data_IF_268735581627
#
_entry.id   IF_268735581627
#
_cell.length_a   1.000
_cell.length_b   1.000
_cell.length_c   1.000
_cell.angle_alpha   90.00
_cell.angle_beta   90.00
_cell.angle_gamma   90.00
#
_symmetry.space_group_name_H-M   'P 1'
#
loop_
_entity.id
_entity.type
_entity.pdbx_description
1 polymer ?
#
# COMPACT_ATOMS: atom_id res chain seq x y z
N UNK A 1 -11.77 -9.54 -3.85
CA UNK A 1 -10.88 -9.17 -4.90
C UNK A 1 -11.78 -9.07 -6.01
N UNK A 2 -12.00 -10.46 -6.80
CA UNK A 2 -12.52 -10.56 -7.82
C UNK A 2 -14.49 -10.28 -7.68
N UNK A 3 -15.02 -10.12 -7.03
CA UNK A 3 -16.67 -9.56 -6.51
C UNK A 3 -16.21 -7.70 -6.77
N UNK A 4 -15.24 -7.37 -6.02
CA UNK A 4 -15.03 -6.00 -6.23
C UNK A 4 -15.08 -5.40 -7.45
N UNK A 5 -14.01 -6.01 -8.65
CA UNK A 5 -13.48 -5.92 -9.54
C UNK A 5 -14.49 -5.96 -11.00
N UNK A 6 -15.36 -6.95 -10.71
CA UNK A 6 -16.79 -7.15 -11.66
C UNK A 6 -18.05 -5.58 -11.32
N UNK A 7 -17.73 -5.53 -9.80
CA UNK A 7 -18.61 -4.07 -9.78
C UNK A 7 -18.32 -3.16 -10.24
N UNK A 8 -17.04 -2.85 -10.07
CA UNK A 8 -16.30 -1.69 -11.14
C UNK A 8 -16.45 -1.63 -12.29
N UNK A 9 -16.05 -3.00 -13.10
CA UNK A 9 -16.28 -3.39 -14.53
C UNK A 9 -17.71 -2.92 -14.90
N UNK A 10 -18.52 -3.31 -13.98
CA UNK A 10 -20.04 -3.21 -14.25
C UNK A 10 -20.37 -1.25 -14.36
N UNK A 11 -19.59 -0.82 -13.78
CA UNK A 11 -19.36 0.71 -13.47
C UNK A 11 -18.34 1.35 -14.84
N UNK A 12 -18.40 0.68 -15.52
CA UNK A 12 -17.37 1.00 -17.18
C UNK A 12 -16.29 1.38 -16.68
N UNK A 13 -15.22 1.32 -15.40
CA UNK A 13 -13.89 1.56 -15.33
C UNK A 13 -13.07 0.97 -16.28
N UNK A 14 -12.02 1.73 -16.90
CA UNK A 14 -11.79 1.80 -18.17
C UNK A 14 -10.04 0.94 -17.12
N UNK A 15 -9.44 1.07 -15.94
CA UNK A 15 -8.69 0.32 -15.23
C UNK A 15 -8.65 0.26 -13.51
N UNK A 16 -8.16 -0.64 -13.29
CA UNK A 16 -8.53 -1.78 -11.88
C UNK A 16 -6.65 -1.35 -10.93
N UNK A 17 -6.44 -0.39 -10.19
CA UNK A 17 -5.73 -0.71 -9.31
C UNK A 17 -6.10 -1.46 -7.99
N UNK A 18 -5.22 -2.27 -7.80
CA UNK A 18 -5.23 -3.42 -6.36
C UNK A 18 -4.11 -2.60 -5.24
N UNK A 19 -4.85 -1.65 -4.85
CA UNK A 19 -4.04 -0.88 -3.62
C UNK A 19 -3.70 -0.92 -2.92
N UNK A 20 -4.07 -2.46 -2.37
CA UNK A 20 -3.03 -3.50 -1.18
C UNK A 20 -2.60 -4.86 -1.97
N UNK A 21 -1.15 -4.79 -0.74
CA UNK A 21 0.18 -5.74 -1.48
C UNK A 21 -0.50 -6.76 -1.20
N UNK A 22 -1.36 -7.39 0.18
CA UNK A 22 -1.62 -8.47 0.45
C UNK A 22 -2.66 -8.83 -0.82
N UNK A 23 -3.39 -8.39 -1.08
CA UNK A 23 -4.14 -8.22 -2.20
C UNK A 23 -3.97 -8.76 -3.50
N UNK A 24 -2.95 -8.01 -3.46
CA UNK A 24 -1.96 -8.04 -5.09
C UNK A 24 -0.85 -9.14 -5.34
N UNK A 25 -0.75 -9.45 -3.96
CA UNK A 25 0.14 -11.27 -4.09
C UNK A 25 -0.46 -12.16 -4.28
N UNK A 26 -2.00 -11.94 -3.52
CA UNK A 26 -3.21 -12.88 -3.57
C UNK A 26 -3.79 -13.10 -4.81
N UNK A 27 -4.11 -12.06 -5.44
CA UNK A 27 -5.08 -12.63 -6.52
C UNK A 27 -4.86 -11.67 -8.14
N UNK A 28 -3.77 -10.54 -8.31
CA UNK A 28 -3.73 -9.95 -9.46
C UNK A 28 -3.76 -10.63 -10.23
N UNK A 29 -2.65 -12.45 -10.21
CA UNK A 29 -3.05 -13.35 -11.52
C UNK A 29 -4.16 -13.96 -12.45
N UNK A 30 -5.05 -14.06 -11.30
CA UNK A 30 -6.06 -14.71 -11.39
C UNK A 30 -7.32 -13.51 -12.18
N UNK A 31 -7.68 -12.44 -11.75
CA UNK A 31 -7.76 -11.58 -12.08
C UNK A 31 -7.41 -10.73 -13.61
N UNK A 32 -6.42 -10.45 -13.61
CA UNK A 32 -5.59 -10.43 -14.83
C UNK A 32 -5.96 -11.71 -16.53
N UNK A 33 -6.47 -12.86 -15.71
CA UNK A 33 -6.63 -13.81 -16.57
C UNK A 33 -8.71 -13.96 -16.95
N UNK A 34 -9.01 -12.76 -16.00
CA UNK A 34 -9.97 -13.14 -16.22
C UNK A 34 -11.13 -11.95 -16.83
N UNK A 35 -10.10 -10.53 -17.10
CA UNK A 35 -10.74 -9.47 -17.46
C UNK A 35 -10.03 -8.39 -18.67
N UNK A 36 -10.39 -7.78 -19.10
CA UNK A 36 -9.20 -7.38 -20.68
C UNK A 36 -9.11 -5.61 -20.36
N UNK A 37 -9.79 -5.45 -18.99
CA UNK A 37 -8.91 -4.04 -19.00
C UNK A 37 -7.53 -4.39 -17.99
N UNK A 38 -7.10 -3.18 -18.21
CA UNK A 38 -5.82 -2.72 -17.28
C UNK A 38 -5.93 -3.11 -15.74
N UNK A 39 -5.36 -4.13 -15.61
CA UNK A 39 -4.95 -4.36 -13.75
C UNK A 39 -3.34 -4.11 -13.22
N UNK A 40 -3.69 -3.11 -12.20
CA UNK A 40 -2.27 -2.69 -11.70
C UNK A 40 -2.04 -2.67 -10.24
N UNK A 41 -0.83 -4.21 -10.09
CA UNK A 41 -1.22 -4.25 -8.38
C UNK A 41 0.02 -3.56 -7.86
N UNK A 42 0.13 -2.94 -6.31
CA UNK A 42 0.93 -2.46 -5.79
C UNK A 42 1.87 -4.08 -5.25
N UNK A 43 3.61 -3.67 -5.74
CA UNK A 43 4.11 -4.20 -5.17
C UNK A 43 5.18 -3.60 -4.21
N UNK A 44 5.76 -4.28 -3.56
CA UNK A 44 7.15 -3.90 -2.45
C UNK A 44 8.08 -3.20 -3.15
N UNK A 45 8.55 -2.17 -3.20
CA UNK A 45 9.53 -0.98 -3.54
C UNK A 45 10.79 -1.53 -3.07
N UNK A 46 10.72 -3.36 -3.48
CA UNK A 46 11.81 -3.61 -3.00
C UNK A 46 13.63 -3.18 -4.03
N UNK A 47 12.93 -3.19 -5.39
CA UNK A 47 14.35 -2.59 -6.11
C UNK A 47 14.66 -1.54 -6.16
N UNK A 48 13.87 -0.30 -5.84
CA UNK A 48 14.53 0.95 -5.68
C UNK A 48 14.83 1.08 -4.16
N UNK A 49 14.32 0.49 -3.07
CA UNK A 49 15.25 0.34 -1.96
C UNK A 49 16.59 -0.18 -1.48
N UNK A 50 16.28 -1.48 -2.39
CA UNK A 50 17.97 -2.37 -2.61
C UNK A 50 19.03 -1.32 -3.37
N UNK A 51 18.78 -0.42 -4.30
CA UNK A 51 19.31 0.24 -4.88
C UNK A 51 19.99 1.39 -4.13
N UNK A 52 19.16 2.02 -3.65
CA UNK A 52 19.11 3.34 -2.74
C UNK A 52 19.81 3.15 -1.50
N UNK A 53 19.94 1.90 -1.17
CA UNK A 53 20.62 1.54 0.59
C UNK A 53 21.91 1.53 0.41
N UNK A 54 22.76 1.77 0.91
CA UNK A 54 23.96 2.27 1.33
C UNK A 54 24.56 1.10 2.04
N UNK A 55 23.98 0.45 3.54
CA UNK A 55 24.42 -0.05 4.11
C UNK A 55 24.06 -1.46 3.69
N UNK A 56 23.62 -1.77 2.03
CA UNK A 56 22.80 -2.75 1.81
C UNK A 56 22.24 -3.65 3.31
N UNK A 57 21.04 -2.64 3.50
CA UNK A 57 20.70 -3.67 4.73
C UNK A 57 19.30 -2.75 4.61
N UNK A 58 17.85 -3.62 4.25
CA UNK A 58 16.93 -2.78 4.31
C UNK A 58 15.61 -3.56 4.65
N UNK A 59 14.80 -2.56 5.32
CA UNK A 59 13.45 -3.43 6.06
C UNK A 59 12.19 -3.21 5.43
N UNK A 60 11.24 -4.37 5.41
CA UNK A 60 9.95 -4.00 4.95
C UNK A 60 9.11 -4.35 5.89
N UNK A 61 8.15 -3.30 6.35
CA UNK A 61 7.36 -3.10 6.98
C UNK A 61 6.28 -3.76 6.52
N UNK A 62 5.41 -5.15 6.68
CA UNK A 62 4.20 -6.08 5.88
C UNK A 62 3.55 -6.06 6.92
N UNK A 63 2.15 -6.98 6.31
CA UNK A 63 1.00 -7.39 7.06
C UNK A 63 1.44 -8.69 7.51
N UNK A 64 1.11 -9.46 7.95
CA UNK A 64 1.53 -10.99 8.51
C UNK A 64 1.24 -11.30 7.37
N UNK A 65 -0.29 -11.78 6.63
CA UNK A 65 -0.41 -12.31 5.73
C UNK A 65 0.41 -12.07 4.38
N UNK A 66 1.03 -10.93 4.09
CA UNK A 66 1.68 -10.45 2.90
C UNK A 66 3.72 -10.78 3.69
N UNK A 67 3.79 -11.13 4.86
CA UNK A 67 5.46 -11.94 5.17
C UNK A 67 5.34 -13.27 5.26
N UNK A 68 3.88 -13.84 4.88
CA UNK A 68 4.16 -15.22 4.75
C UNK A 68 4.00 -16.04 3.46
N UNK A 69 3.84 -14.94 2.48
CA UNK A 69 3.45 -15.23 1.24
C UNK A 69 4.58 -15.43 0.39
N UNK A 70 4.71 -16.75 0.06
CA UNK A 70 5.62 -17.28 -0.63
C UNK A 70 5.82 -16.18 -2.24
N UNK A 71 4.76 -15.79 -3.19
CA UNK A 71 5.48 -14.96 -4.10
C UNK A 71 5.68 -13.39 -3.62
N UNK A 72 5.51 -12.92 -2.15
CA UNK A 72 6.22 -11.71 -1.50
C UNK A 72 7.41 -12.16 -1.66
N UNK A 73 8.01 -13.54 -0.95
CA UNK A 73 9.44 -13.96 -0.94
C UNK A 73 10.39 -13.89 -2.00
N UNK A 74 9.62 -14.72 -3.12
CA UNK A 74 10.04 -14.68 -4.75
C UNK A 74 10.21 -13.28 -5.27
N UNK A 75 9.41 -12.19 -5.00
CA UNK A 75 10.04 -11.20 -5.31
C UNK A 75 11.07 -10.60 -4.44
N UNK A 76 11.78 -10.65 -3.51
CA UNK A 76 12.59 -10.19 -2.73
C UNK A 76 13.80 -11.17 -3.02
N UNK A 77 13.77 -12.01 -3.47
CA UNK A 77 14.92 -12.88 -4.20
C UNK A 77 15.36 -12.66 -5.60
N UNK A 78 13.99 -11.80 -6.26
CA UNK A 78 14.62 -11.44 -7.38
C UNK A 78 15.22 -10.19 -7.37
N UNK A 79 15.00 -9.08 -6.21
CA UNK A 79 15.24 -7.73 -6.33
C UNK A 79 16.20 -7.26 -6.14
N UNK A 80 16.45 -8.23 -4.25
CA UNK A 80 17.25 -7.70 -3.17
C UNK A 80 18.54 -6.83 -3.78
N UNK A 81 18.91 -6.98 -5.26
CA UNK A 81 20.10 -7.03 -5.59
C UNK A 81 21.52 -6.62 -4.58
N UNK A 82 21.77 -8.13 -3.47
CA UNK A 82 22.50 -8.47 -2.97
C UNK A 82 22.40 -7.77 -1.77
N UNK A 83 21.07 -6.72 -1.43
CA UNK A 83 20.88 -6.18 0.17
C UNK A 83 20.46 -7.33 0.70
N UNK A 84 20.65 -7.29 1.90
CA UNK A 84 19.98 -8.44 3.05
C UNK A 84 18.41 -7.32 3.25
N UNK A 85 17.85 -8.04 2.94
CA UNK A 85 16.01 -7.91 3.48
C UNK A 85 15.76 -8.52 4.52
N UNK A 86 15.27 -7.59 5.71
CA UNK A 86 14.57 -7.55 6.64
C UNK A 86 13.21 -7.83 7.10
N UNK A 87 12.44 -8.40 6.65
CA UNK A 87 11.04 -8.30 6.60
C UNK A 87 10.13 -8.51 8.20
N UNK A 88 9.68 -7.51 8.38
CA UNK A 88 8.96 -6.68 9.79
C UNK A 88 7.24 -7.20 9.74
N UNK A 89 7.02 -8.22 9.97
CA UNK A 89 5.54 -8.52 9.95
C UNK A 89 4.51 -6.99 11.28
N UNK A 90 4.14 -6.57 10.82
CA UNK A 90 3.19 -5.49 12.06
C UNK A 90 2.22 -5.64 12.62
N UNK A 91 1.37 -6.83 12.86
CA UNK A 91 0.42 -7.15 13.41
C UNK A 91 -0.49 -5.57 14.38
N UNK A 92 -1.66 -5.68 14.01
CA UNK A 92 -2.38 -4.90 15.21
C UNK A 92 -2.25 -3.16 14.80
N UNK A 93 -1.24 -2.83 13.69
CA UNK A 93 -1.06 -1.59 13.40
C UNK A 93 -1.79 -0.94 12.03
N UNK A 94 -2.87 -2.38 11.29
CA UNK A 94 -4.03 -1.71 10.23
C UNK A 94 -5.03 -1.50 11.56
N UNK A 95 -5.19 -2.08 12.44
CA UNK A 95 -6.39 -2.06 13.26
C UNK A 95 -6.45 -0.65 13.59
N UNK A 96 -4.80 -0.34 14.68
CA UNK A 96 -4.83 1.20 14.95
C UNK A 96 -5.37 1.98 13.93
N UNK A 97 -4.71 2.09 12.55
CA UNK A 97 -5.58 3.65 11.70
C UNK A 97 -6.49 2.65 11.68
N UNK A 98 -7.02 1.73 11.19
CA UNK A 98 -8.71 1.60 10.69
C UNK A 98 -9.64 1.78 11.95
N UNK A 99 -9.01 2.25 13.34
CA UNK A 99 -9.85 2.65 13.88
C UNK A 99 -9.80 4.40 14.19
N UNK A 100 -8.96 5.15 13.16
CA UNK A 100 -9.13 6.12 13.52
C UNK A 100 -7.86 6.89 14.82
N UNK A 101 -6.58 5.62 15.31
CA UNK A 101 -6.07 5.17 16.63
C UNK A 101 -4.65 5.54 16.33
N UNK A 102 -4.10 6.14 15.28
CA UNK A 102 -3.34 6.15 14.50
C UNK A 102 -1.75 7.12 15.31
N UNK A 103 -2.65 8.27 15.88
CA UNK A 103 -1.95 8.91 16.67
C UNK A 103 -1.68 8.55 18.37
N UNK A 104 -2.22 7.31 18.50
CA UNK A 104 -2.50 7.33 20.54
C UNK A 104 -0.83 6.56 20.38
N UNK A 105 -0.43 6.94 21.60
CA UNK A 105 0.50 6.28 22.58
C UNK A 105 0.49 4.72 22.12
N UNK A 106 -0.64 3.93 22.39
CA UNK A 106 -0.23 2.61 22.01
C UNK A 106 0.37 2.11 20.71
N UNK A 107 -0.43 2.73 19.77
CA UNK A 107 0.25 2.77 18.11
C UNK A 107 1.39 3.60 17.93
N UNK A 108 1.68 4.12 19.40
CA UNK A 108 3.56 4.93 19.05
C UNK A 108 4.25 3.74 19.47
N UNK A 109 3.68 3.21 21.00
CA UNK A 109 4.65 1.83 21.13
C UNK A 109 4.87 0.55 20.73
N UNK A 110 4.03 0.27 20.07
CA UNK A 110 3.74 -0.98 18.96
C UNK A 110 4.81 -0.83 17.88
N UNK A 111 4.69 0.38 17.45
CA UNK A 111 5.92 1.30 16.24
C UNK A 111 7.15 1.16 16.76
N UNK A 112 7.60 1.79 18.33
CA UNK A 112 8.54 1.65 18.24
C UNK A 112 9.00 0.09 18.38
N UNK A 113 8.72 -1.03 18.78
CA UNK A 113 8.69 -2.65 19.24
C UNK A 113 8.96 -2.56 17.61
N UNK A 114 8.34 -2.62 17.12
CA UNK A 114 8.51 -3.17 15.24
C UNK A 114 10.15 -2.58 14.77
N UNK A 115 9.83 -1.28 15.03
CA UNK A 115 11.09 -0.23 14.30
C UNK A 115 12.41 -0.38 14.79
N UNK A 116 12.40 -0.31 16.07
CA UNK A 116 13.55 -0.02 16.91
C UNK A 116 14.47 -1.34 16.88
N UNK A 117 14.37 -2.50 16.63
CA UNK A 117 15.21 -3.63 16.54
C UNK A 117 15.65 -3.23 14.99
N UNK A 118 15.20 -3.20 14.13
CA UNK A 118 15.42 -2.96 12.73
C UNK A 118 16.71 -1.69 12.49
N UNK A 119 16.70 -1.05 13.29
CA UNK A 119 17.70 0.06 13.58
C UNK A 119 18.84 -0.09 14.16
N UNK A 120 18.85 -0.89 15.12
CA UNK A 120 19.82 -1.96 15.81
C UNK A 120 20.56 -2.49 14.59
N UNK A 121 19.42 -3.40 14.26
CA UNK A 121 20.10 -3.85 13.07
C UNK A 121 21.44 -2.98 11.54
N UNK A 122 20.77 -2.17 11.90
CA UNK A 122 21.80 -0.89 11.00
C UNK A 122 21.20 -0.67 9.76
N UNK A 123 19.94 -1.16 9.69
CA UNK A 123 19.42 -0.51 8.25
C UNK A 123 19.54 1.16 8.08
N UNK A 124 19.49 1.27 6.82
CA UNK A 124 19.70 2.69 6.44
C UNK A 124 18.03 2.71 5.18
N UNK A 125 17.43 2.23 4.93
CA UNK A 125 16.26 1.98 4.07
C UNK A 125 15.03 1.82 4.87
N UNK A 126 13.84 1.94 4.63
CA UNK A 126 12.65 1.25 5.39
C UNK A 126 11.58 1.57 4.58
N UNK A 127 11.33 0.29 4.12
CA UNK A 127 9.85 -0.06 2.70
C UNK A 127 8.52 0.32 3.46
N UNK A 128 7.53 0.73 3.49
CA UNK A 128 5.95 0.67 3.38
C UNK A 128 5.51 -0.32 2.99
N UNK A 129 5.20 -1.61 2.70
CA UNK A 129 4.84 -2.84 2.72
C UNK A 129 3.41 -2.99 2.48
N UNK A 130 2.86 -2.00 3.39
CA UNK A 130 1.06 -1.87 3.50
C UNK A 130 0.22 -0.53 2.63
N UNK A 131 -0.29 -0.38 2.22
CA UNK A 131 -0.98 0.93 2.09
C UNK A 131 -1.67 1.86 3.13
N UNK A 132 -2.02 0.68 4.42
CA UNK A 132 -1.98 1.57 5.31
C UNK A 132 -0.89 2.29 6.18
N UNK A 133 0.83 2.16 6.10
CA UNK A 133 1.44 2.39 6.64
C UNK A 133 1.95 3.99 6.90
N UNK A 134 1.56 4.39 5.10
CA UNK A 134 2.00 6.02 5.40
C UNK A 134 0.72 7.18 6.11
N UNK A 135 -0.43 6.42 6.48
CA UNK A 135 -0.87 7.54 7.64
C UNK A 135 -0.02 7.21 9.21
N UNK A 136 0.75 6.71 9.09
CA UNK A 136 2.01 6.95 10.33
C UNK A 136 3.11 6.75 10.10
N UNK A 137 3.83 7.05 8.78
CA UNK A 137 4.88 7.52 8.68
C UNK A 137 5.63 8.91 8.88
N UNK A 138 4.67 9.83 9.24
CA UNK A 138 5.39 10.95 10.05
C UNK A 138 5.92 10.25 11.73
N UNK A 139 5.38 8.90 12.51
CA UNK A 139 5.63 8.42 13.74
C UNK A 139 6.72 7.16 13.34
N UNK A 140 6.59 6.89 12.30
CA UNK A 140 7.86 5.98 11.37
C UNK A 140 8.98 6.58 11.72
N UNK A 141 8.96 7.60 10.68
CA UNK A 141 9.99 8.62 10.39
C UNK A 141 10.74 9.41 11.70
N UNK A 142 10.00 9.59 12.94
CA UNK A 142 10.44 10.58 14.16
C UNK A 142 11.28 8.94 14.88
N UNK A 143 10.97 7.51 14.89
CA UNK A 143 11.27 6.76 15.64
C UNK A 143 12.80 6.20 14.81
N UNK A 144 12.73 6.23 13.19
CA UNK A 144 13.45 5.79 12.47
C UNK A 144 14.69 6.74 12.29
N UNK A 145 14.67 7.82 12.75
CA UNK A 145 15.63 8.80 12.74
C UNK A 145 16.13 9.46 11.17
N UNK A 146 16.43 10.44 11.31
CA UNK A 146 17.07 11.28 9.55
C UNK A 146 17.88 10.24 8.85
N UNK A 147 18.29 9.30 9.35
CA UNK A 147 19.65 8.30 8.23
C UNK A 147 19.15 7.14 8.03
N UNK A 148 17.20 6.86 8.33
CA UNK A 148 16.54 5.84 7.66
C UNK A 148 15.69 6.46 6.58
N UNK A 149 16.06 5.70 5.35
CA UNK A 149 15.23 6.31 4.14
C UNK A 149 13.66 5.38 3.97
N UNK A 150 12.81 6.44 4.28
CA UNK A 150 11.71 5.65 4.42
C UNK A 150 11.12 5.57 2.60
N UNK A 151 10.91 4.46 2.14
CA UNK A 151 10.25 4.11 0.55
C UNK A 151 8.67 4.01 0.71
N UNK A 152 7.54 4.82 0.38
CA UNK A 152 6.33 4.60 -0.14
C UNK A 152 6.24 3.77 -1.55
N UNK A 153 5.04 2.99 -1.70
CA UNK A 153 4.86 2.70 -3.44
C UNK A 153 3.60 3.43 -4.15
N UNK A 154 3.11 4.33 -3.28
CA UNK A 154 2.04 5.24 -3.82
C UNK A 154 2.74 6.13 -4.99
N UNK A 155 3.62 6.44 -5.42
CA UNK A 155 3.80 7.31 -6.40
C UNK A 155 4.43 6.34 -7.63
N UNK A 156 5.26 5.40 -7.51
CA UNK A 156 5.57 4.51 -8.34
C UNK A 156 4.33 3.50 -8.97
N UNK A 157 3.38 3.25 -8.72
CA UNK A 157 2.14 3.09 -8.68
C UNK A 157 1.39 3.77 -9.69
N UNK A 158 1.14 5.14 -9.65
CA UNK A 158 0.50 6.14 -10.25
C UNK A 158 1.42 6.55 -11.46
N UNK A 159 2.74 6.27 -11.34
CA UNK A 159 3.27 6.48 -12.74
C UNK A 159 2.99 5.15 -13.57
N UNK A 160 3.17 4.20 -13.04
CA UNK A 160 2.93 3.11 -13.98
C UNK A 160 1.52 2.93 -14.15
N UNK A 161 0.21 3.24 -13.67
CA UNK A 161 -1.05 3.31 -13.96
C UNK A 161 -1.45 4.56 -15.19
N UNK A 162 -0.62 5.58 -14.93
CA UNK A 162 -0.31 6.91 -15.69
C UNK A 162 0.18 6.31 -17.13
N UNK A 163 1.14 5.74 -16.94
CA UNK A 163 1.91 5.17 -18.45
C UNK A 163 1.21 3.97 -19.39
N UNK A 164 0.04 3.27 -18.53
CA UNK A 164 -0.49 2.39 -18.90
C UNK A 164 -1.81 3.06 -19.60
N UNK A 165 -1.97 3.90 -18.89
CA UNK A 165 -3.56 4.91 -19.66
C UNK A 165 -3.37 5.69 -20.89
N UNK A 166 -2.18 6.20 -20.67
CA UNK A 166 -1.28 6.97 -22.19
C UNK A 166 -1.32 5.93 -23.30
N UNK A 167 -0.41 4.70 -23.01
CA UNK A 167 0.07 3.38 -24.03
C UNK A 167 -1.57 2.84 -24.87
N UNK A 168 -2.25 2.65 -23.93
CA UNK A 168 -3.72 2.27 -23.99
C UNK A 168 -4.44 2.84 -24.75
N UNK A 169 -4.81 4.65 -24.85
CA UNK A 169 -5.19 5.66 -25.28
C UNK A 169 -6.89 5.65 -24.32
N UNK A 170 -6.54 5.05 -23.09
CA UNK A 170 -7.31 5.12 -21.84
C UNK A 170 -7.52 6.61 -21.10
N UNK A 171 -6.77 7.69 -21.43
CA UNK A 171 -6.05 8.46 -20.66
C UNK A 171 -7.91 9.58 -20.74
N UNK A 172 -8.30 10.61 -19.71
CA UNK A 172 -8.72 11.15 -20.13
C UNK A 172 -8.41 12.52 -20.94
N UNK A 173 -9.60 13.65 -21.17
CA UNK A 173 -8.99 14.72 -21.67
C UNK A 173 -8.56 15.70 -20.91
N UNK A 174 -7.83 16.68 -20.90
CA UNK A 174 -6.81 17.89 -20.23
C UNK A 174 -7.99 18.47 -19.57
N UNK A 175 -9.12 18.72 -20.11
CA UNK A 175 -10.23 19.54 -19.72
C UNK A 175 -11.50 18.72 -19.03
N UNK A 176 -11.54 17.66 -18.60
CA UNK A 176 -11.87 16.30 -18.01
C UNK A 176 -11.93 16.71 -16.15
N UNK A 177 -12.59 17.20 -16.02
CA UNK A 177 -12.24 17.55 -14.14
C UNK A 177 -13.06 16.22 -13.52
N UNK A 178 -11.67 15.47 -13.02
CA UNK A 178 -11.96 14.18 -12.07
C UNK A 178 -13.58 14.38 -11.18
N UNK A 179 -13.63 12.87 -11.16
CA UNK A 179 -14.53 13.14 -9.55
C UNK A 179 -14.37 11.44 -8.76
N UNK A 180 -14.40 12.21 -7.37
CA UNK A 180 -13.69 10.77 -6.54
C UNK A 180 -15.37 10.05 -6.13
N UNK A 181 -15.72 9.21 -5.96
CA UNK A 181 -16.74 7.98 -5.49
C UNK A 181 -16.12 7.13 -4.55
N UNK A 182 -16.66 7.36 -3.18
CA UNK A 182 -16.43 6.09 -2.22
C UNK A 182 -17.25 4.77 -2.03
N UNK A 183 -16.86 3.91 -1.80
CA UNK A 183 -17.49 2.55 -1.63
C UNK A 183 -17.07 1.76 -0.50
N UNK A 184 -17.89 1.33 0.58
CA UNK A 184 -17.67 0.60 1.86
C UNK A 184 -18.39 -0.78 1.05
N UNK A 185 -18.09 -1.67 1.86
CA UNK A 185 -18.84 -3.11 1.98
C UNK A 185 -19.57 -2.74 4.14
N UNK A 186 -18.84 -1.79 4.24
CA UNK A 186 -19.28 -1.02 5.64
C UNK A 186 -19.74 -0.10 5.39
N UNK A 187 -20.77 0.64 5.28
CA UNK A 187 -21.20 1.96 5.23
C UNK A 187 -21.54 2.54 6.56
N UNK A 188 -21.19 2.83 7.32
CA UNK A 188 -21.48 3.12 9.28
C UNK A 188 -21.42 4.68 8.94
N UNK A 189 -21.40 5.86 9.65
CA UNK A 189 -21.11 7.28 10.16
C UNK A 189 -19.77 7.13 10.43
N UNK A 190 -19.79 5.83 11.45
CA UNK A 190 -18.14 5.62 11.94
C UNK A 190 -16.96 5.72 11.17
N UNK A 191 -17.27 4.93 10.16
CA UNK A 191 -16.48 4.74 9.11
C UNK A 191 -16.09 5.81 8.25
N UNK A 192 -17.17 6.45 7.90
CA UNK A 192 -17.07 7.72 7.39
C UNK A 192 -16.35 8.77 7.56
N UNK A 193 -16.72 8.82 8.91
CA UNK A 193 -16.07 10.03 10.02
C UNK A 193 -14.22 9.70 9.35
N UNK A 194 -13.96 8.15 9.86
CA UNK A 194 -12.86 7.73 9.99
C UNK A 194 -11.66 7.91 8.79
N UNK A 195 -12.61 7.68 7.41
CA UNK A 195 -12.27 7.59 6.15
C UNK A 195 -12.52 9.48 5.73
N UNK A 196 -13.24 10.23 5.98
CA UNK A 196 -13.08 11.41 6.06
C UNK A 196 -11.49 11.79 6.56
N UNK A 197 -11.40 11.93 7.72
CA UNK A 197 -10.28 12.36 8.81
C UNK A 197 -8.82 11.37 7.60
N UNK A 198 -8.54 10.50 7.40
CA UNK A 198 -7.59 10.08 6.49
C UNK A 198 -7.10 10.49 5.21
N UNK A 199 -8.68 11.17 4.44
CA UNK A 199 -8.75 11.16 3.21
C UNK A 199 -8.46 12.52 3.24
N UNK A 200 -8.59 13.12 4.67
CA UNK A 200 -7.85 14.94 4.83
C UNK A 200 -9.19 15.52 4.13
N UNK A 201 -10.58 15.23 3.77
CA UNK A 201 -11.39 16.28 3.03
C UNK A 201 -12.54 15.31 3.42
N UNK A 202 -13.93 15.61 4.03
CA UNK A 202 -15.38 15.60 3.59
C UNK A 202 -15.37 14.30 2.60
N UNK A 203 -15.89 13.23 3.08
CA UNK A 203 -16.37 12.09 2.23
C UNK A 203 -17.67 11.43 2.31
N UNK A 204 -18.47 11.10 0.94
CA UNK A 204 -19.61 10.07 1.50
C UNK A 204 -19.26 8.68 1.12
N UNK A 205 -19.37 7.60 2.11
CA UNK A 205 -19.42 6.35 1.66
C UNK A 205 -20.93 5.67 0.89
N UNK A 206 -20.66 5.21 0.08
CA UNK A 206 -21.78 4.40 -0.99
C UNK A 206 -21.59 3.01 -0.57
N UNK A 207 -22.80 2.31 -0.35
CA UNK A 207 -23.02 0.97 -0.07
C UNK A 207 -22.13 0.11 -1.66
N UNK A 208 -21.02 -0.94 -1.23
CA UNK A 208 -20.83 -1.77 -2.29
C UNK A 208 -21.64 -2.49 -2.34
N UNK A 209 -22.78 -2.99 -3.16
CA UNK A 209 -24.11 -3.76 -3.35
C UNK A 209 -23.56 -5.01 -3.34
N UNK A 210 -24.20 -6.06 -2.60
CA UNK A 210 -23.67 -7.21 -2.27
C UNK A 210 -24.23 -8.03 -4.49
#
# INVERSE_FOLDING_TARGET
VNFIAKQLIAKGVKAIVIACNTATVNAIEQLRAQVNIPIIGVEPAIKPAAKQSISKKVAILATQATSENQRFKDLIDLHHNGAQVLIQPCPGLVEFIEQGKQNSQACNALLRQYIVPLIDEGIDTLVLGCTHYPFVQQQISIIAGQQVNIIETAAPVTVQLTKILLEQKLDASKEQQGQSQFFSSLETKEQEKIFSQLWQEPLILHALAP
#
